data_IF_649071249734
#
_entry.id   IF_649071249734
#
_cell.length_a   1.000
_cell.length_b   1.000
_cell.length_c   1.000
_cell.angle_alpha   90.00
_cell.angle_beta   90.00
_cell.angle_gamma   90.00
#
_symmetry.space_group_name_H-M   'P 1'
#
loop_
_entity.id
_entity.type
_entity.pdbx_description
1 polymer ?
#
# COMPACT_ATOMS: atom_id res chain seq x y z
N UNK A 1 -2.44 5.32 -10.70
CA UNK A 1 -3.37 4.08 -11.17
C UNK A 1 -4.00 3.48 -9.31
N UNK A 2 -5.48 3.82 -9.55
CA UNK A 2 -5.51 3.17 -8.19
C UNK A 2 -6.83 2.25 -8.54
N UNK A 3 -6.40 1.07 -8.49
CA UNK A 3 -7.67 0.19 -8.93
C UNK A 3 -8.15 -0.65 -7.70
N UNK A 4 -9.14 -1.39 -7.66
CA UNK A 4 -9.81 -2.60 -6.63
C UNK A 4 -8.86 -3.36 -6.48
N UNK A 5 -7.98 -3.83 -6.99
CA UNK A 5 -7.07 -4.99 -6.29
C UNK A 5 -5.70 -4.38 -6.46
N UNK A 6 -5.43 -3.44 -7.23
CA UNK A 6 -3.69 -3.33 -7.51
C UNK A 6 -3.55 -1.35 -7.60
N UNK A 7 -2.69 -1.29 -7.41
CA UNK A 7 -2.65 0.08 -7.52
C UNK A 7 -0.92 0.35 -8.01
N UNK A 8 -1.03 1.36 -8.89
CA UNK A 8 0.43 2.03 -9.08
C UNK A 8 0.85 3.06 -9.87
N UNK A 9 1.92 3.46 -9.69
CA UNK A 9 2.46 5.16 -9.72
C UNK A 9 2.96 5.18 -11.24
N UNK A 10 3.46 6.14 -11.88
CA UNK A 10 4.69 6.33 -12.69
C UNK A 10 4.70 7.98 -12.34
N UNK A 11 5.84 8.86 -12.93
CA UNK A 11 6.04 10.13 -12.75
C UNK A 11 7.61 10.12 -13.95
N UNK A 12 7.81 11.35 -14.24
CA UNK A 12 8.64 12.02 -14.98
C UNK A 12 9.39 13.40 -14.15
N UNK A 13 10.51 13.17 -14.59
CA UNK A 13 11.11 14.54 -14.35
C UNK A 13 11.54 15.87 -15.64
N UNK A 14 11.07 16.94 -14.98
CA UNK A 14 11.23 18.48 -15.53
C UNK A 14 12.43 17.67 -16.82
N UNK A 15 13.92 17.84 -15.87
CA UNK A 15 14.77 17.67 -16.47
C UNK A 15 14.89 16.59 -17.41
N UNK A 16 14.34 15.69 -17.56
CA UNK A 16 14.13 14.48 -17.83
C UNK A 16 12.75 13.36 -18.33
N UNK A 17 12.06 13.86 -19.47
CA UNK A 17 10.98 14.07 -19.86
C UNK A 17 10.79 12.36 -20.01
N UNK A 18 11.63 11.41 -19.96
CA UNK A 18 11.26 10.35 -19.70
C UNK A 18 10.04 9.48 -18.53
N UNK A 19 9.24 8.37 -18.56
CA UNK A 19 8.45 8.20 -17.86
C UNK A 19 8.73 7.31 -17.66
N UNK A 20 8.91 6.96 -16.20
CA UNK A 20 9.22 5.66 -14.91
C UNK A 20 8.43 5.12 -14.24
N UNK A 21 7.54 4.10 -14.59
CA UNK A 21 6.92 3.63 -14.06
C UNK A 21 7.54 2.93 -12.41
N UNK A 22 6.72 3.15 -11.52
CA UNK A 22 7.53 2.67 -10.29
C UNK A 22 7.05 1.43 -10.15
N UNK A 23 8.63 0.36 -10.13
CA UNK A 23 8.75 -1.18 -10.07
C UNK A 23 9.57 -1.62 -8.52
N UNK A 24 9.25 -0.35 -7.65
CA UNK A 24 10.35 -0.32 -6.03
C UNK A 24 9.18 -0.17 -5.08
N UNK A 25 8.83 -1.22 -4.51
CA UNK A 25 7.77 -1.44 -3.50
C UNK A 25 8.29 -1.66 -2.32
N UNK A 26 7.91 -1.61 -0.96
CA UNK A 26 8.11 -2.63 0.38
C UNK A 26 8.58 -3.72 0.09
N UNK A 27 9.64 -4.32 0.13
CA UNK A 27 10.07 -5.64 0.25
C UNK A 27 9.61 -6.44 -0.99
N UNK A 28 9.46 -5.72 -2.33
CA UNK A 28 9.19 -6.00 -3.28
C UNK A 28 10.42 -5.10 -4.43
N UNK A 29 10.97 -5.67 -5.42
CA UNK A 29 11.55 -5.26 -6.50
C UNK A 29 11.18 -6.04 -7.50
N UNK A 30 10.80 -4.54 -8.61
CA UNK A 30 10.32 -5.32 -10.14
C UNK A 30 9.04 -5.54 -10.47
N UNK A 31 8.22 -5.30 -9.17
CA UNK A 31 7.09 -5.62 -9.43
C UNK A 31 6.26 -4.03 -10.07
N UNK A 32 5.17 -3.66 -10.87
CA UNK A 32 4.65 -2.38 -11.61
C UNK A 32 3.42 -2.28 -10.81
N UNK A 33 2.96 -2.96 -9.38
CA UNK A 33 2.35 -2.74 -9.54
C UNK A 33 1.96 -3.70 -7.62
N UNK A 34 0.90 -3.02 -6.87
CA UNK A 34 0.86 -2.93 -5.53
C UNK A 34 -0.44 -3.29 -5.09
N UNK A 35 -0.56 -3.98 -3.56
CA UNK A 35 -2.13 -4.40 -3.16
C UNK A 35 -2.60 -3.48 -2.99
N UNK A 36 -4.21 -3.00 -3.13
CA UNK A 36 -4.92 -2.32 -2.83
C UNK A 36 -5.49 -2.25 -1.49
N UNK A 37 -4.98 -2.45 -0.56
CA UNK A 37 -5.16 -3.07 0.81
C UNK A 37 -4.55 -2.50 1.83
N UNK A 38 -5.58 -2.28 3.10
CA UNK A 38 -4.82 -2.11 4.32
C UNK A 38 -4.87 -2.86 5.34
N UNK A 39 -4.19 -2.65 6.90
CA UNK A 39 -4.17 -3.53 8.08
C UNK A 39 -4.13 -2.29 9.12
N UNK A 40 -5.19 -2.27 9.72
CA UNK A 40 -5.78 -1.70 10.68
C UNK A 40 -5.30 -1.81 12.25
N UNK A 41 -4.80 -1.12 12.90
CA UNK A 41 -4.86 -1.35 14.19
C UNK A 41 -5.51 -1.99 14.91
N UNK A 42 -6.04 -2.40 16.10
CA UNK A 42 -6.91 -3.04 16.68
C UNK A 42 -7.96 -2.13 16.90
N UNK A 43 -8.24 -0.61 16.82
CA UNK A 43 -8.98 -0.02 17.06
C UNK A 43 -9.49 0.97 15.73
N UNK A 44 -8.94 0.98 14.52
CA UNK A 44 -8.90 1.26 13.34
C UNK A 44 -8.32 3.03 13.47
N UNK A 45 -7.16 3.17 14.66
CA UNK A 45 -7.32 4.33 14.69
C UNK A 45 -5.94 4.79 13.71
N UNK A 46 -5.15 3.90 13.50
CA UNK A 46 -4.01 3.54 12.30
C UNK A 46 -3.35 2.43 11.45
N UNK A 47 -3.25 3.26 10.29
CA UNK A 47 -2.97 1.70 9.47
C UNK A 47 -1.54 1.58 10.26
N UNK A 48 -1.46 0.04 10.00
CA UNK A 48 -0.20 -0.98 10.80
C UNK A 48 0.60 -0.96 9.68
N UNK A 49 0.09 -1.70 8.53
CA UNK A 49 0.40 -2.14 7.10
C UNK A 49 -0.11 -1.69 5.84
N UNK A 50 0.21 -1.72 4.75
CA UNK A 50 -0.66 -1.28 3.64
C UNK A 50 0.18 -2.02 2.45
N UNK A 51 -0.40 -2.04 1.62
CA UNK A 51 0.45 -2.75 0.24
C UNK A 51 0.48 -4.46 0.28
N UNK A 52 1.42 -5.12 0.11
CA UNK A 52 2.19 -6.34 -0.03
C UNK A 52 2.58 -7.06 1.45
N UNK A 53 2.89 -6.08 2.52
CA UNK A 53 2.59 -6.78 3.70
C UNK A 53 1.08 -7.00 4.44
N UNK A 54 0.45 -6.89 3.54
CA UNK A 54 -0.85 -6.90 4.47
C UNK A 54 -1.20 -8.13 3.67
N UNK A 55 -0.92 -8.92 3.00
CA UNK A 55 -1.24 -10.01 2.24
C UNK A 55 0.13 -11.15 2.43
N UNK A 56 1.10 -10.44 2.53
CA UNK A 56 2.01 -11.28 3.14
C UNK A 56 1.86 -12.10 4.06
N UNK A 57 1.67 -13.77 4.20
CA UNK A 57 1.96 -14.66 4.88
C UNK A 57 2.58 -14.66 6.53
N UNK A 58 2.22 -14.56 7.38
CA UNK A 58 3.18 -14.59 8.54
C UNK A 58 4.64 -15.51 8.24
N UNK A 59 5.68 -15.45 8.38
CA UNK A 59 6.49 -16.29 8.63
C UNK A 59 6.50 -16.91 9.80
N UNK A 60 6.64 -18.59 9.92
CA UNK A 60 5.60 -19.02 11.33
C UNK A 60 6.63 -19.28 12.13
N UNK A 61 6.91 -18.19 12.93
CA UNK A 61 7.49 -17.89 14.20
C UNK A 61 7.15 -18.90 14.92
N UNK A 62 7.66 -19.94 15.08
CA UNK A 62 7.49 -21.20 16.41
C UNK A 62 7.63 -20.26 17.57
N UNK A 63 6.23 -19.55 18.28
CA UNK A 63 6.48 -18.77 19.41
C UNK A 63 5.22 -18.04 19.62
N UNK A 64 4.51 -17.37 18.15
CA UNK A 64 3.47 -16.33 18.73
C UNK A 64 2.51 -17.02 19.56
N UNK A 65 2.01 -16.48 20.84
CA UNK A 65 0.84 -17.22 21.69
C UNK A 65 -0.55 -16.82 20.72
N UNK A 66 -1.47 -17.40 21.89
CA UNK A 66 -2.96 -18.10 21.13
C UNK A 66 -3.95 -16.55 21.52
N UNK A 67 -2.87 -15.59 21.63
CA UNK A 67 -4.11 -14.36 21.81
C UNK A 67 -3.41 -13.21 21.12
N UNK A 68 -2.77 -13.43 19.82
CA UNK A 68 -2.45 -11.92 18.99
C UNK A 68 -4.09 -11.87 18.19
N UNK A 69 -4.55 -10.56 18.54
CA UNK A 69 -5.35 -10.20 17.96
C UNK A 69 -4.73 -10.19 16.18
N UNK A 70 -5.25 -11.12 14.89
CA UNK A 70 -5.22 -10.68 14.09
C UNK A 70 -6.10 -9.91 13.34
N UNK A 71 -5.52 -8.80 12.86
CA UNK A 71 -6.55 -7.61 12.11
C UNK A 71 -6.90 -8.59 10.59
N UNK A 72 -8.07 -8.74 10.39
CA UNK A 72 -8.38 -8.64 8.70
C UNK A 72 -7.95 -7.57 8.31
N UNK A 73 -7.17 -7.65 6.61
CA UNK A 73 -7.23 -7.17 5.41
C UNK A 73 -8.56 -6.16 5.31
N UNK A 74 -8.33 -4.92 4.78
CA UNK A 74 -9.62 -4.19 4.11
C UNK A 74 -8.73 -4.16 2.75
N UNK A 75 -9.57 -4.94 1.86
CA UNK A 75 -9.74 -5.28 0.85
C UNK A 75 -10.64 -4.40 -0.40
N UNK A 76 -10.56 -4.30 -1.52
CA UNK A 76 -11.60 -3.93 -2.55
C UNK A 76 -12.32 -2.88 -1.98
N UNK A 77 -12.01 -1.80 -1.04
CA UNK A 77 -13.01 -0.49 -0.33
C UNK A 77 -13.06 0.35 -1.64
N UNK A 78 -12.63 0.57 -2.71
CA UNK A 78 -12.93 1.01 -3.40
C UNK A 78 -14.10 0.70 -4.66
N UNK A 79 -14.51 -0.90 -4.51
CA UNK A 79 -15.53 -0.91 -5.41
C UNK A 79 -16.83 -0.01 -4.53
N UNK A 80 -16.95 0.34 -3.19
CA UNK A 80 -18.38 1.57 -2.31
C UNK A 80 -18.13 2.60 -3.57
N UNK A 81 -17.38 3.28 -3.95
CA UNK A 81 -16.79 4.39 -5.48
C UNK A 81 -17.95 4.06 -6.52
N UNK A 82 -18.13 2.70 -6.50
CA UNK A 82 -19.08 1.95 -8.11
C UNK A 82 -20.25 2.23 -7.68
N UNK A 83 -21.45 2.34 -9.31
CA UNK A 83 -22.73 2.07 -9.10
C UNK A 83 -23.08 0.50 -8.71
N UNK A 84 -22.72 -0.58 -8.08
CA UNK A 84 -22.77 -1.24 -7.67
C UNK A 84 -24.05 -1.58 -6.97
N UNK A 85 -25.20 -2.51 -6.46
CA UNK A 85 -26.31 -2.62 -5.74
C UNK A 85 -25.03 -2.84 -4.44
N UNK A 86 -25.78 -1.86 -2.93
CA UNK A 86 -25.32 -2.21 -2.04
C UNK A 86 -25.08 -3.37 -1.48
N UNK A 87 -25.98 -4.64 -1.53
CA UNK A 87 -25.95 -5.90 -1.23
C UNK A 87 -24.90 -6.43 -1.78
N UNK A 88 -24.24 -5.98 -3.40
CA UNK A 88 -23.22 -6.51 -4.01
C UNK A 88 -22.00 -6.03 -3.20
N UNK A 89 -21.45 -4.84 -2.50
CA UNK A 89 -20.37 -4.30 -2.30
C UNK A 89 -19.68 -4.90 -1.27
N UNK A 90 -18.48 -5.07 -1.05
CA UNK A 90 -17.63 -5.86 -0.18
C UNK A 90 -17.79 -5.58 0.93
N UNK A 91 -18.59 -6.48 1.88
CA UNK A 91 -18.17 -6.22 3.39
C UNK A 91 -17.27 -5.77 3.83
N UNK A 92 -17.00 -4.54 4.91
CA UNK A 92 -15.87 -3.94 5.37
C UNK A 92 -16.04 -4.52 6.67
N UNK A 93 -15.04 -4.24 7.32
CA UNK A 93 -15.29 -4.61 8.63
C UNK A 93 -15.58 -3.56 9.91
N UNK A 94 -16.48 -4.11 10.80
CA UNK A 94 -17.32 -3.44 11.65
C UNK A 94 -16.17 -1.94 12.29
N UNK A 95 -16.65 -0.99 12.38
CA UNK A 95 -16.09 0.36 12.64
C UNK A 95 -14.84 1.11 11.77
N UNK A 96 -14.98 0.61 10.64
CA UNK A 96 -14.39 0.99 9.35
C UNK A 96 -15.33 1.04 8.02
N UNK A 97 -15.15 2.51 7.05
CA UNK A 97 -16.11 2.08 5.65
C UNK A 97 -14.82 2.57 4.51
N UNK A 98 -15.25 2.88 3.65
CA UNK A 98 -14.52 3.29 2.38
C UNK A 98 -14.10 4.74 2.66
N UNK A 99 -14.95 5.71 3.57
CA UNK A 99 -14.80 7.16 3.14
C UNK A 99 -13.33 7.12 4.18
N UNK A 100 -12.94 6.01 4.98
CA UNK A 100 -11.84 6.19 6.01
C UNK A 100 -11.36 5.30 5.04
N UNK A 101 -11.08 4.12 4.76
CA UNK A 101 -10.17 3.42 3.73
C UNK A 101 -9.53 3.94 2.67
N UNK A 102 -10.12 4.40 1.51
CA UNK A 102 -9.49 5.41 0.63
C UNK A 102 -8.60 5.92 1.27
N UNK A 103 -8.92 7.22 1.43
CA UNK A 103 -7.79 8.39 2.14
C UNK A 103 -6.44 7.86 2.80
N UNK A 104 -6.79 6.83 3.49
CA UNK A 104 -6.01 6.64 4.68
C UNK A 104 -5.12 5.72 3.83
N UNK A 105 -5.36 5.07 2.49
CA UNK A 105 -4.79 4.41 1.52
C UNK A 105 -3.75 5.24 0.60
N UNK A 106 -4.91 6.20 0.35
CA UNK A 106 -3.36 7.65 -1.22
C UNK A 106 -3.21 7.98 0.09
N UNK A 107 -2.97 7.99 1.36
CA UNK A 107 -2.17 9.13 2.36
C UNK A 107 -1.14 8.26 2.18
N UNK A 108 -1.00 7.07 2.83
CA UNK A 108 0.63 5.91 1.74
C UNK A 108 0.83 6.02 0.98
N UNK A 109 0.34 5.49 0.03
CA UNK A 109 0.76 6.16 -1.27
C UNK A 109 1.43 6.78 -1.71
N UNK A 110 0.85 8.06 -1.24
CA UNK A 110 1.46 9.44 -1.41
C UNK A 110 2.93 9.76 -0.87
N UNK A 111 2.65 8.98 0.27
CA UNK A 111 3.98 9.35 1.34
C UNK A 111 5.14 8.60 0.30
N UNK A 112 4.64 7.10 0.13
CA UNK A 112 5.98 6.27 -0.84
C UNK A 112 6.23 7.03 -1.56
N UNK A 113 5.30 8.04 -2.71
CA UNK A 113 5.37 8.67 -3.81
C UNK A 113 6.54 9.79 -3.97
N UNK A 114 6.60 10.30 -2.72
CA UNK A 114 7.25 11.77 -1.91
C UNK A 114 9.00 11.01 -1.93
N UNK A 115 8.81 9.94 -0.97
CA UNK A 115 9.87 9.22 -0.66
C UNK A 115 10.89 9.08 -1.91
N UNK A 116 10.37 8.54 -2.65
CA UNK A 116 10.53 7.62 -4.46
C UNK A 116 11.39 8.97 -4.78
N UNK A 117 10.57 10.00 -4.91
CA UNK A 117 11.11 11.50 -6.16
C UNK A 117 11.88 11.86 -5.19
N UNK A 118 12.48 11.97 -4.33
CA UNK A 118 12.86 12.84 -2.87
C UNK A 118 14.83 12.13 -3.12
N UNK A 119 14.47 10.46 -3.06
CA UNK A 119 15.59 9.79 -2.74
C UNK A 119 16.19 9.78 -4.44
N UNK A 120 15.40 9.34 -5.13
CA UNK A 120 16.25 9.81 -6.91
C UNK A 120 16.73 10.65 -7.22
N UNK A 121 16.38 11.61 -6.05
CA UNK A 121 16.69 13.39 -6.63
C UNK A 121 18.54 13.25 -5.63
N UNK A 122 18.18 12.67 -4.74
CA UNK A 122 19.68 12.58 -3.68
C UNK A 122 20.24 11.68 -4.47
N UNK A 123 20.09 10.86 -5.10
CA UNK A 123 21.21 9.52 -5.98
C UNK A 123 22.05 9.98 -7.09
N UNK A 124 21.51 11.21 -7.65
CA UNK A 124 22.77 12.28 -8.41
C UNK A 124 23.71 12.34 -8.00
N UNK A 125 23.58 12.51 -6.07
CA UNK A 125 24.87 13.08 -5.48
C UNK A 125 26.07 11.38 -4.83
N UNK A 126 25.51 10.53 -5.03
CA UNK A 126 26.44 9.36 -4.36
C UNK A 126 26.44 8.36 -5.47
N UNK A 127 27.82 7.63 -5.37
CA UNK A 127 27.77 5.97 -5.97
C UNK A 127 27.20 4.94 -4.75
N UNK A 128 26.48 3.83 -5.32
CA UNK A 128 25.84 3.17 -4.60
C UNK A 128 26.91 2.26 -3.68
N UNK A 129 27.17 2.40 -2.20
CA UNK A 129 27.33 1.15 -1.66
C UNK A 129 26.76 0.91 -0.27
N UNK A 130 25.22 0.11 -0.68
CA UNK A 130 25.02 -0.58 1.19
C UNK A 130 25.86 -2.19 0.92
N UNK A 131 26.83 -2.49 1.30
CA UNK A 131 27.21 -3.89 1.63
C UNK A 131 26.09 -4.13 3.30
N UNK A 132 25.66 -5.28 3.03
CA UNK A 132 24.80 -5.87 4.44
C UNK A 132 26.17 -6.29 5.35
#
# INVERSE_FOLDING_TARGET
>A
DFGTTYSGFAYARTVNPEIITNDSWPDQIGQLKTNTALKYSKNFKFVEEWDYPVLAKPIKSKGKSKNQFVSKPVERFKLHLSNIPDNEKPVLPKGINYKKAIPDYLKCMGELIKETITTTDGAQNYPATFQI
#
